data_IF_676208005762
#
_entry.id   IF_676208005762
#
_cell.length_a   1.000
_cell.length_b   1.000
_cell.length_c   1.000
_cell.angle_alpha   90.00
_cell.angle_beta   90.00
_cell.angle_gamma   90.00
#
_symmetry.space_group_name_H-M   'P 1'
#
loop_
_entity.id
_entity.type
_entity.pdbx_description
1 polymer ?
#
# COMPACT_ATOMS: atom_id res chain seq x y z
N UNK A 1 3.01 1.19 10.08
CA UNK A 1 3.57 2.14 11.17
C UNK A 1 2.72 3.10 9.79
N UNK A 2 2.58 3.57 8.86
CA UNK A 2 2.18 5.06 8.15
C UNK A 2 0.68 4.95 8.54
N UNK A 3 -0.05 3.77 8.19
CA UNK A 3 -1.21 3.56 7.78
C UNK A 3 -2.26 3.75 9.80
N UNK A 4 -0.88 3.20 11.01
CA UNK A 4 -1.01 3.46 11.93
C UNK A 4 -1.63 5.04 12.32
N UNK A 5 -0.49 5.92 11.85
CA UNK A 5 -0.74 7.09 12.11
C UNK A 5 -1.69 8.09 11.62
N UNK A 6 -2.23 7.39 9.66
CA UNK A 6 -3.11 7.70 9.27
C UNK A 6 -4.42 7.95 10.10
N UNK A 7 -4.52 6.27 10.87
CA UNK A 7 -5.81 5.70 11.44
C UNK A 7 -5.84 6.94 12.85
N UNK A 8 -4.73 6.76 13.85
CA UNK A 8 -4.49 7.46 14.71
C UNK A 8 -5.12 9.28 15.11
N UNK A 9 -4.62 9.68 13.81
CA UNK A 9 -4.38 10.76 13.34
C UNK A 9 -4.87 11.82 12.21
N UNK A 10 -5.60 10.59 11.41
CA UNK A 10 -6.63 11.28 10.26
C UNK A 10 -8.03 12.00 11.23
N UNK A 11 -8.50 12.78 10.58
CA UNK A 11 -10.16 13.12 11.07
C UNK A 11 -10.79 12.63 10.03
N UNK A 12 -10.59 11.56 9.07
CA UNK A 12 -11.02 11.07 8.26
C UNK A 12 -11.85 9.36 8.74
N UNK A 13 -13.05 9.21 8.24
CA UNK A 13 -13.66 7.85 8.94
C UNK A 13 -13.00 6.91 7.26
N UNK A 14 -11.91 6.22 7.68
CA UNK A 14 -11.62 5.54 7.01
C UNK A 14 -11.73 3.79 7.04
N UNK A 15 -12.37 3.14 6.30
CA UNK A 15 -12.19 1.82 6.13
C UNK A 15 -10.86 1.63 5.48
N UNK A 16 -9.96 0.42 6.26
CA UNK A 16 -8.77 -0.31 5.91
C UNK A 16 -9.20 -1.65 5.37
N UNK A 17 -8.70 -1.83 4.21
CA UNK A 17 -8.80 -3.26 3.53
C UNK A 17 -7.04 -3.68 3.91
N UNK A 18 -7.09 -5.00 4.65
CA UNK A 18 -5.59 -5.09 4.72
C UNK A 18 -5.63 -6.71 3.46
N UNK A 19 -4.66 -6.61 2.45
CA UNK A 19 -4.57 -7.43 2.04
C UNK A 19 -2.91 -8.44 2.81
N UNK A 20 -3.00 -9.22 3.39
CA UNK A 20 -1.50 -9.32 3.61
C UNK A 20 -1.52 -10.93 3.39
N UNK A 21 -0.15 -11.68 3.06
CA UNK A 21 -0.12 -12.88 3.33
C UNK A 21 0.74 -13.76 4.25
N UNK A 22 0.28 -14.77 4.52
CA UNK A 22 0.75 -15.69 5.39
C UNK A 22 -0.01 -15.84 6.87
N UNK A 23 -0.06 -16.46 7.30
CA UNK A 23 -0.96 -16.94 9.19
C UNK A 23 -1.43 -15.87 9.64
N UNK A 24 -2.53 -15.62 9.65
CA UNK A 24 -3.15 -14.54 10.83
C UNK A 24 -2.67 -13.32 11.17
N UNK A 25 -2.98 -11.85 10.51
CA UNK A 25 -3.91 -11.23 11.46
C UNK A 25 -2.13 -10.20 12.20
N UNK A 26 -0.98 -10.35 12.11
CA UNK A 26 0.03 -9.59 12.50
C UNK A 26 -0.28 -8.07 12.26
N UNK A 27 -0.70 -7.37 11.40
CA UNK A 27 -0.92 -6.34 10.92
C UNK A 27 -2.44 -5.52 11.57
N UNK A 28 -3.39 -6.54 11.59
CA UNK A 28 -4.78 -6.38 11.76
C UNK A 28 -4.65 -6.60 13.56
N UNK A 29 -4.01 -7.18 14.24
CA UNK A 29 -3.66 -7.65 15.92
C UNK A 29 -2.64 -5.69 15.79
N UNK A 30 -1.72 -5.96 15.30
CA UNK A 30 -1.49 -4.40 15.47
C UNK A 30 -2.50 -2.81 15.00
N UNK A 31 -3.22 -3.09 14.76
CA UNK A 31 -3.77 -1.94 14.27
C UNK A 31 -4.89 -2.12 15.51
N UNK A 32 -5.24 -3.71 16.01
CA UNK A 32 -6.05 -3.63 17.07
C UNK A 32 -5.54 -3.33 18.13
N UNK A 33 -4.45 -3.63 18.77
CA UNK A 33 -3.50 -2.91 19.98
C UNK A 33 -3.10 -1.46 19.64
N UNK A 34 -3.64 -0.79 19.10
CA UNK A 34 -3.63 0.53 18.80
C UNK A 34 -4.31 1.37 20.57
N UNK A 35 -5.28 0.88 21.07
CA UNK A 35 -5.87 1.29 22.22
C UNK A 35 -6.51 2.49 22.17
N UNK A 36 -6.76 3.15 20.82
CA UNK A 36 -7.48 4.35 20.33
C UNK A 36 -8.81 4.39 20.07
N UNK A 37 -9.12 3.55 19.09
CA UNK A 37 -10.40 2.93 18.62
C UNK A 37 -11.13 1.80 19.91
N UNK A 38 -12.36 2.13 20.11
CA UNK A 38 -13.01 1.01 20.20
C UNK A 38 -13.13 -0.08 19.66
N UNK A 39 -12.81 -1.16 20.60
CA UNK A 39 -13.19 -2.63 19.57
C UNK A 39 -14.06 -2.70 18.44
N UNK A 40 -15.00 -2.24 18.83
CA UNK A 40 -16.30 -2.10 18.07
C UNK A 40 -16.28 -1.26 16.67
N UNK A 41 -15.52 0.10 17.01
CA UNK A 41 -14.95 1.03 15.43
C UNK A 41 -13.73 0.34 15.03
N UNK A 42 -12.86 -0.35 15.63
CA UNK A 42 -12.46 -1.68 14.64
C UNK A 42 -12.60 -2.29 13.85
N UNK A 43 -13.83 -3.30 14.75
CA UNK A 43 -14.31 -4.16 14.27
C UNK A 43 -15.20 -4.12 12.87
N UNK A 44 -15.61 -2.79 12.67
CA UNK A 44 -16.67 -1.90 11.80
C UNK A 44 -15.62 -1.34 10.54
N UNK A 45 -14.72 -1.03 10.75
CA UNK A 45 -13.34 -0.18 9.95
C UNK A 45 -12.51 -1.02 9.08
N UNK A 46 -12.06 -2.72 9.88
CA UNK A 46 -10.82 -2.95 9.51
C UNK A 46 -11.46 -4.27 9.12
N UNK A 47 -11.11 -4.69 7.62
CA UNK A 47 -11.53 -5.60 6.69
C UNK A 47 -10.23 -6.14 6.62
N UNK A 48 -10.14 -8.01 6.76
CA UNK A 48 -8.93 -8.46 6.25
C UNK A 48 -9.33 -9.40 5.31
N UNK A 49 -8.31 -9.59 4.13
CA UNK A 49 -8.90 -10.34 3.03
C UNK A 49 -8.07 -11.91 3.45
N UNK A 50 -9.07 -12.87 3.43
CA UNK A 50 -8.55 -13.66 4.11
C UNK A 50 -7.75 -15.17 3.01
N UNK A 51 -7.45 -14.57 1.88
CA UNK A 51 -7.04 -15.51 0.87
C UNK A 51 -6.33 -15.09 0.06
N UNK A 52 -5.06 -14.61 0.37
CA UNK A 52 -3.78 -14.79 -0.30
C UNK A 52 -3.58 -13.42 -1.39
N UNK A 53 -2.96 -13.69 -1.95
CA UNK A 53 -2.60 -12.31 -3.23
C UNK A 53 -3.91 -11.70 -4.10
N UNK A 54 -3.68 -10.40 -3.75
CA UNK A 54 -5.05 -9.71 -3.93
C UNK A 54 -4.95 -9.52 -5.49
N UNK A 55 -3.73 -9.87 -6.78
CA UNK A 55 -3.39 -9.69 -7.80
C UNK A 55 -4.11 -11.21 -8.61
N UNK A 56 -4.13 -12.25 -7.54
CA UNK A 56 -4.76 -13.66 -8.14
C UNK A 56 -5.95 -13.99 -7.39
N UNK A 57 -6.87 -13.60 -6.41
CA UNK A 57 -8.23 -13.56 -6.05
C UNK A 57 -9.14 -12.30 -6.25
N UNK A 58 -9.08 -11.85 -6.77
CA UNK A 58 -9.19 -9.98 -7.07
C UNK A 58 -10.64 -9.88 -7.40
N UNK A 59 -11.19 -11.27 -8.12
CA UNK A 59 -12.32 -11.51 -8.34
C UNK A 59 -12.84 -11.99 -6.91
N UNK A 60 -12.49 -12.93 -6.40
CA UNK A 60 -13.55 -13.53 -5.57
C UNK A 60 -13.26 -12.99 -4.24
N UNK A 61 -12.43 -12.03 -3.78
CA UNK A 61 -12.82 -11.86 -2.41
C UNK A 61 -12.62 -10.18 -2.51
N UNK A 62 -12.00 -9.04 -3.24
CA UNK A 62 -11.44 -7.92 -3.58
C UNK A 62 -13.14 -7.55 -3.34
N UNK A 63 -13.81 -7.91 -4.59
CA UNK A 63 -15.23 -7.09 -5.25
C UNK A 63 -16.24 -7.60 -4.37
N UNK A 64 -16.83 -8.63 -3.16
CA UNK A 64 -17.49 -8.67 -2.39
C UNK A 64 -17.17 -8.09 -1.75
N UNK A 65 -15.95 -7.50 -0.80
CA UNK A 65 -15.42 -7.14 0.46
C UNK A 65 -15.78 -5.42 -0.30
N UNK A 66 -15.34 -4.69 -1.68
CA UNK A 66 -15.59 -3.37 -1.80
C UNK A 66 -17.03 -3.03 -1.76
N UNK A 67 -17.66 -4.23 -2.40
CA UNK A 67 -19.08 -3.88 -2.34
C UNK A 67 -19.54 -4.07 -1.03
N UNK A 68 -19.06 -4.76 -0.23
CA UNK A 68 -19.80 -4.59 1.20
C UNK A 68 -19.56 -2.63 1.86
N UNK A 69 -18.35 -3.14 1.69
CA UNK A 69 -17.76 -1.45 2.18
C UNK A 69 -18.57 -0.19 1.64
N UNK A 70 -18.47 -0.30 0.41
CA UNK A 70 -19.59 1.03 -0.89
C UNK A 70 -20.87 0.80 -0.16
N UNK A 71 -21.50 -0.30 0.34
CA UNK A 71 -23.08 -0.23 1.00
C UNK A 71 -22.89 0.63 2.38
N UNK A 72 -21.75 0.85 2.72
CA UNK A 72 -21.63 1.85 4.20
C UNK A 72 -20.74 3.37 3.40
N UNK A 73 -21.29 3.55 2.45
CA UNK A 73 -20.08 4.81 1.91
C UNK A 73 -20.75 6.13 2.35
N UNK A 74 -22.03 6.02 2.95
CA UNK A 74 -22.27 7.28 3.69
C UNK A 74 -21.77 7.59 5.48
N UNK A 75 -21.16 6.40 5.92
CA UNK A 75 -20.42 6.44 6.92
C UNK A 75 -19.08 6.78 6.95
N UNK A 76 -18.26 6.65 5.44
CA UNK A 76 -16.84 6.47 5.47
C UNK A 76 -16.43 7.85 4.50
N UNK A 77 -15.45 8.47 4.48
CA UNK A 77 -14.96 9.07 3.59
C UNK A 77 -14.12 8.79 2.92
N UNK A 78 -13.24 7.51 3.27
CA UNK A 78 -12.74 6.63 2.06
C UNK A 78 -12.45 5.39 2.53
N UNK A 79 -11.46 4.50 1.70
CA UNK A 79 -11.09 3.25 1.74
C UNK A 79 -9.69 3.59 1.70
N UNK A 80 -8.79 2.81 2.57
CA UNK A 80 -7.41 2.66 2.25
C UNK A 80 -7.56 0.96 2.00
N UNK A 81 -6.51 0.98 1.04
CA UNK A 81 -6.41 -0.27 0.78
C UNK A 81 -4.77 -0.38 1.11
N UNK A 82 -4.15 -1.69 1.79
CA UNK A 82 -3.01 -1.92 2.13
C UNK A 82 -2.73 -3.59 1.33
N UNK A 83 -1.69 -3.24 0.53
CA UNK A 83 -1.25 -4.63 -0.06
C UNK A 83 -0.24 -4.81 0.60
N UNK A 84 0.46 -6.30 0.40
CA UNK A 84 2.02 -7.12 0.71
C UNK A 84 2.85 -6.24 -0.65
N UNK A 85 3.98 -6.22 0.45
CA UNK A 85 5.47 -5.84 -0.91
C UNK A 85 6.04 -6.37 -1.36
N UNK A 86 5.23 -8.32 -1.70
CA UNK A 86 5.49 -8.95 -3.09
C UNK A 86 3.89 -8.40 -4.16
N UNK A 87 3.06 -7.51 -3.52
CA UNK A 87 1.81 -7.57 -4.55
C UNK A 87 2.25 -6.42 -5.66
N UNK A 88 1.72 -7.05 -6.97
CA UNK A 88 1.79 -6.26 -7.81
C UNK A 88 0.41 -5.45 -8.10
N UNK A 89 0.83 -4.40 -8.26
CA UNK A 89 0.01 -3.07 -7.98
C UNK A 89 -0.87 -2.94 -9.38
N UNK A 90 -0.59 -3.13 -10.56
CA UNK A 90 -1.69 -2.94 -11.65
C UNK A 90 -3.00 -3.75 -11.54
N UNK A 91 -3.01 -5.22 -10.98
CA UNK A 91 -4.28 -6.03 -11.21
C UNK A 91 -5.67 -5.27 -10.21
N UNK A 92 -4.85 -4.72 -8.87
CA UNK A 92 -5.76 -3.94 -7.86
C UNK A 92 -6.05 -2.69 -8.78
N UNK A 93 -5.38 -1.60 -9.54
CA UNK A 93 -5.47 -0.66 -9.97
C UNK A 93 -7.09 -1.13 -10.98
N UNK A 94 -6.38 -2.04 -11.80
CA UNK A 94 -7.22 -2.00 -12.58
C UNK A 94 -8.91 -2.89 -12.58
N UNK A 95 -8.97 -3.50 -11.25
CA UNK A 95 -9.82 -3.78 -10.12
C UNK A 95 -10.72 -2.63 -9.95
N UNK A 96 -10.61 -1.47 -9.78
CA UNK A 96 -11.39 -0.25 -9.51
C UNK A 96 -11.64 0.34 -10.60
N UNK A 97 -11.27 0.02 -11.92
CA UNK A 97 -12.09 0.15 -13.28
C UNK A 97 -13.11 -0.42 -13.60
N UNK A 98 -13.46 -1.11 -13.03
CA UNK A 98 -14.33 -2.70 -13.01
C UNK A 98 -15.84 -1.50 -12.79
N UNK A 99 -17.07 -1.92 -13.61
CA UNK A 99 -18.27 -0.76 -13.78
C UNK A 99 -18.97 -1.10 -12.65
N UNK A 100 -18.76 -2.37 -12.02
CA UNK A 100 -19.21 -2.33 -10.44
C UNK A 100 -19.03 -1.43 -9.58
N UNK A 101 -17.58 -1.04 -9.27
CA UNK A 101 -16.75 0.04 -8.96
C UNK A 101 -16.60 1.15 -9.22
N UNK A 102 -16.57 1.67 -10.71
CA UNK A 102 -15.96 2.90 -11.01
C UNK A 102 -16.35 3.65 -10.92
N UNK A 103 -17.91 3.92 -10.52
CA UNK A 103 -18.66 4.72 -10.92
C UNK A 103 -19.32 4.93 -8.99
N UNK A 104 -18.41 4.28 -8.13
CA UNK A 104 -19.07 4.68 -6.50
C UNK A 104 -17.33 5.19 -5.83
N UNK A 105 -16.21 4.83 -6.53
CA UNK A 105 -15.22 5.26 -5.75
C UNK A 105 -14.56 6.15 -7.06
N UNK A 106 -13.49 6.62 -6.78
CA UNK A 106 -12.45 7.56 -7.42
C UNK A 106 -11.37 7.04 -6.02
N UNK A 107 -10.06 6.78 -7.31
CA UNK A 107 -9.05 6.20 -6.62
C UNK A 107 -8.14 7.84 -6.49
N UNK A 108 -7.52 7.84 -5.25
CA UNK A 108 -7.27 9.22 -4.97
C UNK A 108 -5.59 9.19 -4.64
N UNK A 109 -5.01 8.21 -5.01
CA UNK A 109 -3.64 8.12 -5.25
C UNK A 109 -3.13 6.51 -4.95
N UNK A 110 -1.88 6.50 -5.62
CA UNK A 110 -1.01 5.25 -4.95
C UNK A 110 -0.07 5.75 -4.35
N UNK A 111 0.05 5.32 -2.64
CA UNK A 111 1.72 5.55 -2.24
C UNK A 111 2.35 3.67 -2.07
N UNK A 112 3.49 4.65 -2.39
CA UNK A 112 4.89 3.40 -2.09
C UNK A 112 5.76 3.59 -1.30
N UNK A 113 5.60 3.03 -0.52
CA UNK A 113 6.83 2.82 0.64
C UNK A 113 7.84 2.28 0.70
N UNK A 114 8.94 2.87 0.68
CA UNK A 114 10.20 2.16 0.37
C UNK A 114 11.03 2.26 1.88
N UNK A 115 11.73 1.51 2.24
CA UNK A 115 12.62 0.94 3.61
C UNK A 115 14.04 2.10 2.69
N UNK A 116 14.20 2.61 3.67
CA UNK A 116 15.48 3.92 2.97
C UNK A 116 16.79 3.10 3.50
N UNK A 117 16.81 1.88 4.79
CA UNK A 117 17.65 1.44 5.29
C UNK A 117 18.17 0.11 4.25
N UNK A 118 17.56 -0.29 4.11
CA UNK A 118 17.46 -1.52 3.32
C UNK A 118 17.82 -0.87 1.78
N UNK A 119 17.33 0.09 0.96
CA UNK A 119 17.81 0.24 0.17
C UNK A 119 19.23 0.84 -0.05
N UNK A 120 19.49 1.66 1.07
CA UNK A 120 21.21 2.22 1.35
C UNK A 120 21.62 0.99 1.51
N UNK A 121 21.57 -0.40 1.95
CA UNK A 121 22.28 -1.52 1.96
C UNK A 121 22.57 -2.48 0.56
N UNK A 122 21.37 -1.57 -0.57
CA UNK A 122 21.73 -1.88 -1.74
C UNK A 122 20.20 -3.39 -2.18
N UNK A 123 19.78 -3.47 -1.33
CA UNK A 123 18.71 -4.27 -1.19
C UNK A 123 16.76 -3.33 -1.30
N UNK A 124 16.10 -3.56 -2.37
CA UNK A 124 14.61 -2.81 -1.83
C UNK A 124 13.92 -3.69 -0.91
N UNK A 125 14.18 -4.61 -0.12
CA UNK A 125 13.81 -5.41 0.79
C UNK A 125 15.24 -5.58 2.00
N UNK A 126 14.34 -5.55 3.21
CA UNK A 126 15.47 -5.27 4.46
C UNK A 126 15.85 -6.98 4.84
N UNK A 127 14.31 -8.05 4.36
CA UNK A 127 15.15 -9.53 4.61
C UNK A 127 14.94 -10.05 3.87
N UNK A 128 15.47 -10.37 2.58
CA UNK A 128 14.82 -11.31 1.56
C UNK A 128 15.22 -12.97 1.62
N UNK A 129 15.55 -13.21 2.94
CA UNK A 129 15.31 -14.73 3.49
C UNK A 129 14.03 -15.15 3.70
N UNK A 130 13.32 -13.96 4.78
CA UNK A 130 12.13 -13.65 5.20
C UNK A 130 11.13 -13.59 3.63
N UNK A 131 11.65 -13.13 2.34
CA UNK A 131 10.36 -13.11 1.59
C UNK A 131 10.69 -14.18 0.88
N UNK A 132 11.52 -14.32 0.67
CA UNK A 132 11.96 -16.02 -0.28
C UNK A 132 10.82 -17.03 0.34
N UNK A 133 10.91 -17.16 1.69
CA UNK A 133 10.31 -18.10 2.34
C UNK A 133 8.81 -17.65 2.09
N UNK A 134 8.48 -16.56 2.42
CA UNK A 134 6.68 -16.07 2.45
C UNK A 134 6.74 -16.28 0.80
N UNK A 135 7.75 -16.47 -0.42
CA UNK A 135 6.97 -16.59 -1.78
C UNK A 135 7.11 -17.97 -1.89
N UNK A 136 8.04 -19.05 -1.01
CA UNK A 136 7.86 -20.17 -1.05
C UNK A 136 6.38 -20.85 -0.30
N UNK A 137 5.74 -20.00 0.31
CA UNK A 137 4.28 -20.66 0.90
C UNK A 137 3.16 -20.19 0.07
N UNK A 138 3.42 -19.37 -0.65
CA UNK A 138 2.18 -19.16 -1.16
C UNK A 138 1.87 -19.14 -2.99
N UNK A 139 1.17 -20.39 -2.82
CA UNK A 139 1.41 -20.70 -4.07
C UNK A 139 0.65 -19.90 -5.53
N UNK A 140 -0.40 -18.49 -5.05
CA UNK A 140 -0.55 -17.56 -5.59
C UNK A 140 -0.06 -16.85 -6.12
N UNK A 141 1.65 -16.35 -5.58
CA UNK A 141 2.28 -15.33 -5.87
C UNK A 141 2.67 -15.84 -7.46
N UNK A 142 3.25 -14.49 -8.03
CA UNK A 142 4.14 -14.69 -9.26
C UNK A 142 4.98 -14.64 -8.83
N UNK A 143 6.02 -16.04 -8.50
CA UNK A 143 7.31 -16.67 -8.01
C UNK A 143 8.36 -16.68 -9.09
N UNK A 144 8.06 -15.76 -10.76
CA UNK A 144 8.91 -15.70 -11.85
C UNK A 144 9.07 -14.03 -11.65
N UNK A 145 8.45 -13.12 -10.89
CA UNK A 145 8.83 -11.80 -11.80
C UNK A 145 10.24 -11.30 -10.26
N UNK A 146 10.97 -11.15 -11.18
CA UNK A 146 12.50 -10.62 -10.13
C UNK A 146 11.83 -9.35 -9.50
N UNK A 147 12.51 -9.33 -7.93
CA UNK A 147 12.29 -8.43 -6.96
C UNK A 147 12.39 -6.87 -7.78
N UNK A 148 13.39 -7.22 -8.18
CA UNK A 148 14.20 -5.64 -8.65
C UNK A 148 12.76 -5.17 -10.26
N UNK A 149 12.18 -6.05 -10.47
CA UNK A 149 11.67 -5.77 -11.58
C UNK A 149 9.78 -4.98 -10.61
N UNK A 150 9.23 -6.22 -9.93
CA UNK A 150 8.56 -5.75 -9.13
C UNK A 150 8.67 -4.90 -8.27
N UNK A 151 9.86 -4.25 -7.71
CA UNK A 151 10.08 -3.09 -6.89
C UNK A 151 10.08 -1.65 -8.01
N UNK A 152 10.24 -1.73 -9.42
CA UNK A 152 10.03 -0.80 -10.13
C UNK A 152 8.98 -0.65 -10.84
N UNK A 153 7.96 -1.93 -10.94
CA UNK A 153 6.94 -1.82 -11.31
C UNK A 153 5.55 -0.94 -10.13
N UNK A 154 5.75 -1.44 -8.58
CA UNK A 154 5.49 -0.30 -7.31
C UNK A 154 5.91 1.22 -7.67
N UNK A 155 7.24 1.33 -7.90
CA UNK A 155 7.53 2.88 -7.90
C UNK A 155 6.84 3.74 -9.16
N UNK A 156 6.50 2.44 -10.42
CA UNK A 156 5.77 3.43 -11.51
C UNK A 156 4.39 3.32 -11.65
N UNK A 157 3.88 2.85 -10.60
CA UNK A 157 2.11 3.86 -11.06
C UNK A 157 2.12 4.29 -9.05
N UNK A 158 3.67 4.83 -8.39
CA UNK A 158 3.13 5.34 -7.43
C UNK A 158 2.74 7.33 -7.72
N UNK A 159 2.11 7.47 -7.02
CA UNK A 159 1.78 8.71 -6.91
C UNK A 159 2.31 9.48 -5.82
N UNK A 160 2.97 8.98 -4.83
CA UNK A 160 3.95 9.44 -3.72
C UNK A 160 4.52 8.13 -3.77
N UNK A 161 6.10 8.52 -3.26
CA UNK A 161 7.27 7.46 -2.60
C UNK A 161 7.23 8.14 -1.26
N UNK A 162 7.23 7.17 -0.37
CA UNK A 162 7.81 7.76 1.16
C UNK A 162 8.90 6.59 1.33
N UNK A 163 10.13 7.47 1.62
CA UNK A 163 11.32 6.52 2.07
C UNK A 163 11.33 6.49 3.27
N UNK A 164 11.07 5.43 4.44
CA UNK A 164 10.29 4.69 5.74
C UNK A 164 12.15 5.28 6.42
N UNK A 165 12.73 4.67 7.46
CA UNK A 165 13.88 4.86 8.21
C UNK A 165 14.69 5.89 7.79
N UNK A 166 14.07 6.84 7.41
CA UNK A 166 15.35 7.96 7.02
C UNK A 166 16.35 8.45 8.42
N UNK A 167 15.30 8.43 9.38
CA UNK A 167 15.94 9.04 10.94
C UNK A 167 17.70 7.56 11.04
N UNK A 168 17.59 6.57 10.20
CA UNK A 168 18.59 6.15 10.02
C UNK A 168 19.38 5.35 9.16
N UNK A 169 19.69 6.63 8.71
CA UNK A 169 20.66 6.65 7.03
C UNK A 169 21.10 8.24 7.33
N UNK A 170 22.41 8.44 6.91
CA UNK A 170 23.01 9.84 7.25
C UNK A 170 22.15 10.80 5.83
N UNK A 171 22.64 11.98 5.54
CA UNK A 171 21.99 12.63 4.70
C UNK A 171 22.70 12.41 3.42
N UNK A 172 23.71 12.02 3.20
CA UNK A 172 24.34 11.57 2.15
C UNK A 172 23.71 10.28 1.32
N UNK A 173 23.49 9.00 2.17
CA UNK A 173 23.38 7.93 1.94
C UNK A 173 21.30 8.10 1.51
N UNK A 174 20.46 8.86 2.12
CA UNK A 174 19.02 9.60 1.77
C UNK A 174 19.33 10.51 0.27
N UNK A 175 19.82 10.80 0.35
CA UNK A 175 20.41 11.56 -1.15
C UNK A 175 20.45 10.48 -2.45
N UNK A 176 21.62 9.66 -2.16
CA UNK A 176 21.58 8.59 -3.06
C UNK A 176 20.35 7.47 -3.06
N UNK A 177 20.10 7.44 -1.99
CA UNK A 177 18.48 6.40 -2.33
C UNK A 177 17.82 7.07 -2.84
N UNK A 178 17.34 8.70 -2.81
CA UNK A 178 16.42 9.22 -3.44
C UNK A 178 17.22 9.42 -4.89
N UNK A 179 18.43 9.46 -5.76
CA UNK A 179 18.63 9.63 -6.68
C UNK A 179 18.76 7.98 -7.46
N UNK A 180 17.92 7.01 -6.49
CA UNK A 180 18.57 5.58 -7.34
C UNK A 180 16.54 5.36 -7.63
N UNK A 181 16.08 6.38 -6.97
CA UNK A 181 14.40 5.90 -6.51
C UNK A 181 14.04 6.66 -7.82
N UNK A 182 14.51 7.80 -8.36
CA UNK A 182 14.47 9.39 -8.88
C UNK A 182 13.97 8.64 -10.51
N UNK A 183 14.47 8.27 -11.14
CA UNK A 183 15.03 7.30 -12.19
C UNK A 183 13.52 6.33 -12.92
N UNK A 184 13.10 5.78 -11.77
CA UNK A 184 11.83 4.47 -12.00
C UNK A 184 10.89 5.64 -11.50
N UNK A 185 10.40 6.60 -10.86
CA UNK A 185 9.41 7.24 -10.53
C UNK A 185 8.34 7.45 -12.02
N UNK A 186 7.05 8.22 -12.15
CA UNK A 186 6.52 9.27 -13.26
C UNK A 186 7.21 9.97 -12.61
N UNK A 187 7.45 11.46 -13.75
CA UNK A 187 7.58 12.60 -13.66
C UNK A 187 6.93 13.32 -13.09
N UNK A 188 7.57 13.96 -11.54
CA UNK A 188 6.74 14.74 -11.01
C UNK A 188 6.33 14.56 -9.71
N UNK A 189 6.24 12.90 -9.10
CA UNK A 189 6.35 12.17 -8.45
C UNK A 189 7.05 12.43 -7.02
N UNK A 190 6.34 13.16 -6.26
CA UNK A 190 7.12 13.55 -4.48
C UNK A 190 7.41 12.38 -4.17
N UNK A 191 8.71 12.54 -3.77
CA UNK A 191 9.47 11.26 -3.13
C UNK A 191 10.09 12.06 -1.71
N UNK A 192 9.21 11.32 -0.72
CA UNK A 192 9.78 12.12 0.64
C UNK A 192 10.08 11.65 1.40
N UNK A 193 10.82 11.76 2.43
CA UNK A 193 11.30 11.20 3.95
C UNK A 193 10.58 11.39 4.45
N UNK A 194 10.42 10.00 5.61
CA UNK A 194 9.67 9.91 6.71
C UNK A 194 10.02 9.23 8.29
N UNK A 195 10.24 9.28 9.16
CA UNK A 195 10.77 8.78 10.45
C UNK A 195 9.56 8.52 11.46
N UNK A 196 9.42 7.08 11.77
CA UNK A 196 7.98 6.67 12.51
C UNK A 196 7.23 6.37 11.85
N UNK A 197 6.89 6.73 10.49
CA UNK A 197 5.62 7.08 9.62
C UNK A 197 4.82 8.06 9.95
N UNK A 198 5.44 9.12 10.69
CA UNK A 198 4.68 10.11 10.93
C UNK A 198 4.96 11.00 9.51
N UNK A 199 3.55 11.68 9.34
CA UNK A 199 3.35 12.08 7.98
C UNK A 199 1.95 13.55 8.51
N UNK A 200 1.86 14.17 7.58
CA UNK A 200 0.45 14.90 7.52
C UNK A 200 -0.66 13.77 6.95
N UNK A 201 -1.52 13.72 7.09
CA UNK A 201 -2.45 12.74 6.84
C UNK A 201 -2.77 13.58 5.81
N UNK A 202 -3.23 14.93 5.31
CA UNK A 202 -3.72 15.45 4.11
C UNK A 202 -2.58 15.46 2.61
N UNK A 203 -1.05 14.91 2.93
CA UNK A 203 -0.03 14.37 2.10
C UNK A 203 -0.82 13.00 1.20
N UNK A 204 -1.19 12.17 1.85
CA UNK A 204 -1.53 10.90 1.87
C UNK A 204 -3.12 11.15 0.84
N UNK A 205 -3.71 11.60 1.82
CA UNK A 205 -5.56 11.81 1.58
C UNK A 205 -5.71 12.89 0.41
N UNK A 206 -4.64 13.83 0.26
CA UNK A 206 -4.76 14.88 -0.76
C UNK A 206 -4.36 14.76 -1.95
N UNK A 207 -4.13 13.31 -2.22
CA UNK A 207 -3.28 13.12 -3.75
C UNK A 207 -4.44 13.53 -4.84
N UNK A 208 -3.81 13.37 -6.10
CA UNK A 208 -4.72 13.93 -6.56
C UNK A 208 -4.03 12.39 -8.57
N UNK A 209 -5.01 11.49 -8.56
CA UNK A 209 -4.44 10.65 -9.61
C UNK A 209 -5.19 10.62 -11.07
N UNK A 210 -5.42 12.14 -11.11
CA UNK A 210 -6.29 12.64 -12.90
C UNK A 210 -5.02 12.36 -13.70
N UNK A 211 -3.85 12.34 -13.07
CA UNK A 211 -2.88 12.37 -14.31
C UNK A 211 -1.98 11.22 -14.47
N UNK A 212 -2.83 10.06 -14.14
CA UNK A 212 -2.22 8.43 -14.36
C UNK A 212 -3.34 8.03 -15.24
N UNK A 213 -4.19 8.37 -15.97
CA UNK A 213 -4.64 7.77 -17.16
C UNK A 213 -4.37 7.09 -18.15
N UNK A 214 -3.45 7.79 -18.36
CA UNK A 214 -2.46 7.73 -19.71
C UNK A 214 -1.55 6.41 -19.74
N UNK A 215 -1.28 5.52 -18.92
CA UNK A 215 -0.61 4.13 -18.53
C UNK A 215 -0.83 3.05 -18.37
N UNK A 216 -2.36 3.26 -18.59
CA UNK A 216 -3.53 1.95 -18.74
C UNK A 216 -3.83 1.57 -19.99
N UNK A 217 -3.42 2.28 -20.86
CA UNK A 217 -3.97 1.87 -21.98
C UNK A 217 -3.12 1.52 -23.15
N UNK A 218 -2.18 0.12 -22.72
CA UNK A 218 -1.11 -0.13 -23.91
C UNK A 218 -1.48 -1.96 -23.22
#
# INVERSE_FOLDING_TARGET
TVLRHLLRFGKKRLAVMINEFGSVGLDGDLLKSCGFCSEEDLENRLVELNNGCLCCTVQDDFLPTMQTLLSRSNELDGIVVETSGLALPRPLLQALEWPDIRSKVHLNGVVTIVDGEALNEGSPVGDISALEKQREQDENLDHLTPLDELFTDQLQVADLVLISRADRISLESLSNVKNRISPKVKRGTPILSISNGELDSSIVLGLDHSHTSEVLVE
#
